data_IF_287135406142
#
_entry.id   IF_287135406142
#
_cell.length_a   1.000
_cell.length_b   1.000
_cell.length_c   1.000
_cell.angle_alpha   90.00
_cell.angle_beta   90.00
_cell.angle_gamma   90.00
#
_symmetry.space_group_name_H-M   'P 1'
#
loop_
_entity.id
_entity.type
_entity.pdbx_description
1 polymer ?
#
# COMPACT_ATOMS: atom_id res chain seq x y z
N UNK A 1 -28.40 9.27 61.94
CA UNK A 1 -27.72 8.22 60.70
C UNK A 1 -28.23 8.30 59.04
N UNK A 2 -28.16 9.16 58.59
CA UNK A 2 -28.19 9.54 56.87
C UNK A 2 -27.69 8.69 56.31
N UNK A 3 -28.47 7.76 55.46
CA UNK A 3 -27.87 7.08 54.28
C UNK A 3 -27.55 7.69 52.93
N UNK A 4 -27.04 9.34 52.58
CA UNK A 4 -26.36 9.59 51.86
C UNK A 4 -25.42 8.94 51.09
N UNK A 5 -25.84 8.24 49.95
CA UNK A 5 -25.69 7.62 48.64
C UNK A 5 -24.33 7.87 48.68
N UNK A 6 -23.13 6.64 48.76
CA UNK A 6 -22.47 6.09 48.25
C UNK A 6 -23.16 6.10 47.07
N UNK A 7 -22.95 6.76 45.50
CA UNK A 7 -23.50 6.65 44.29
C UNK A 7 -22.14 5.93 44.08
N UNK A 8 -22.05 4.70 43.86
CA UNK A 8 -21.61 3.98 43.26
C UNK A 8 -21.21 4.44 41.83
N UNK A 9 -19.89 5.42 41.53
CA UNK A 9 -19.63 5.54 39.98
C UNK A 9 -19.69 4.81 39.30
N UNK A 10 -20.60 3.98 38.58
CA UNK A 10 -20.66 3.06 37.53
C UNK A 10 -18.92 3.39 36.65
N UNK A 11 -17.56 2.75 36.61
CA UNK A 11 -16.69 2.63 35.78
C UNK A 11 -16.76 3.30 35.00
N UNK A 12 -16.56 4.42 33.53
CA UNK A 12 -17.00 4.52 32.46
C UNK A 12 -16.29 4.17 31.40
N UNK A 13 -17.50 2.69 30.50
CA UNK A 13 -17.02 1.94 29.87
C UNK A 13 -15.46 2.51 29.25
N UNK A 14 -14.88 1.60 29.02
CA UNK A 14 -13.68 1.86 28.19
C UNK A 14 -13.99 2.04 27.00
N UNK A 15 -13.22 2.91 26.23
CA UNK A 15 -13.15 2.59 24.59
C UNK A 15 -12.15 2.42 23.84
N UNK A 16 -11.72 1.01 23.29
CA UNK A 16 -10.55 0.47 22.73
C UNK A 16 -10.75 0.69 21.16
N UNK A 17 -9.59 1.32 20.79
CA UNK A 17 -9.44 1.70 19.21
C UNK A 17 -8.54 0.60 18.48
N UNK A 18 -8.53 -0.52 17.93
CA UNK A 18 -8.13 -0.90 16.59
C UNK A 18 -6.91 0.29 16.00
N UNK A 19 -5.83 0.26 15.80
CA UNK A 19 -4.56 0.68 15.09
C UNK A 19 -5.10 0.92 13.79
N UNK A 20 -4.78 -0.24 13.10
CA UNK A 20 -3.96 -0.39 11.78
C UNK A 20 -5.59 -0.91 10.71
N UNK A 21 -5.43 0.16 9.99
CA UNK A 21 -6.89 0.25 8.98
C UNK A 21 -8.03 0.82 9.92
N UNK A 22 -7.85 1.44 11.10
CA UNK A 22 -9.09 1.43 12.02
C UNK A 22 -8.73 2.95 12.38
N UNK A 23 -7.84 3.71 13.49
CA UNK A 23 -6.83 4.70 13.68
C UNK A 23 -6.67 5.82 12.60
N UNK A 24 -5.89 4.63 11.76
CA UNK A 24 -4.66 4.64 10.75
C UNK A 24 -5.42 4.10 9.77
N UNK A 25 -5.39 4.83 8.47
CA UNK A 25 -5.90 4.63 7.31
C UNK A 25 -5.36 3.35 6.52
N UNK A 26 -3.77 3.34 7.16
CA UNK A 26 -3.03 2.43 7.08
C UNK A 26 -2.30 1.50 7.91
N UNK A 27 -1.67 0.64 7.88
CA UNK A 27 -1.20 -0.87 8.48
C UNK A 27 0.57 -0.76 8.88
N UNK A 28 0.33 -0.33 10.05
CA UNK A 28 1.90 -0.58 10.33
C UNK A 28 2.76 -1.46 9.99
N UNK A 29 2.65 -2.58 9.56
CA UNK A 29 3.53 -3.90 9.45
C UNK A 29 3.40 -3.67 8.05
N UNK A 30 3.22 -3.34 6.94
CA UNK A 30 2.96 -2.77 5.49
C UNK A 30 3.65 -1.64 5.31
N UNK A 31 3.91 -0.63 6.24
CA UNK A 31 4.52 0.50 6.48
C UNK A 31 5.74 0.32 6.46
N UNK A 32 6.22 -0.26 7.68
CA UNK A 32 7.40 -0.99 8.01
C UNK A 32 8.26 -2.15 7.06
N UNK A 33 7.64 -2.67 6.90
CA UNK A 33 7.71 -3.52 5.55
C UNK A 33 8.64 -2.65 4.16
N UNK A 34 7.81 -1.80 3.65
CA UNK A 34 7.81 -0.82 2.66
C UNK A 34 9.36 -0.23 3.38
N UNK A 35 9.31 0.82 4.28
CA UNK A 35 10.80 1.48 4.89
C UNK A 35 11.94 0.47 5.03
N UNK A 36 11.72 -0.63 5.36
CA UNK A 36 12.47 -1.80 5.26
C UNK A 36 13.64 -1.97 4.13
N UNK A 37 12.28 -2.64 3.01
CA UNK A 37 12.65 -2.83 1.59
C UNK A 37 13.39 -1.86 1.10
N UNK A 38 12.73 -0.41 0.98
CA UNK A 38 13.77 0.64 1.24
C UNK A 38 15.26 0.95 1.41
N UNK A 39 15.10 0.77 2.51
CA UNK A 39 16.30 0.89 3.71
C UNK A 39 17.92 -0.38 3.27
N UNK A 40 17.06 -1.79 3.24
CA UNK A 40 17.56 -2.57 2.93
C UNK A 40 17.29 -3.74 2.46
N UNK A 41 16.80 -3.68 1.08
CA UNK A 41 16.40 -4.89 -0.02
C UNK A 41 16.42 -6.38 0.39
N UNK A 42 18.15 -6.57 0.93
CA UNK A 42 18.59 -8.25 1.21
C UNK A 42 18.49 -8.24 2.43
N UNK A 43 18.78 -7.54 3.27
CA UNK A 43 18.46 -8.05 4.81
C UNK A 43 16.40 -8.35 5.35
N UNK A 44 15.66 -6.80 4.44
CA UNK A 44 14.42 -7.37 4.16
C UNK A 44 13.89 -9.05 3.86
N UNK A 45 14.29 -9.18 2.35
CA UNK A 45 13.69 -10.11 2.11
C UNK A 45 14.49 -11.90 2.45
N UNK A 46 15.64 -11.45 3.23
CA UNK A 46 16.14 -12.49 4.51
C UNK A 46 15.44 -12.77 5.49
N UNK A 47 14.77 -11.86 6.13
CA UNK A 47 13.95 -11.72 7.34
C UNK A 47 12.71 -12.35 7.00
N UNK A 48 12.21 -12.12 5.78
CA UNK A 48 10.70 -12.34 5.35
C UNK A 48 11.02 -14.30 4.93
N UNK A 49 12.01 -14.22 3.87
CA UNK A 49 12.13 -16.11 4.25
C UNK A 49 12.22 -17.11 5.46
N UNK A 50 13.19 -16.18 6.64
CA UNK A 50 13.79 -16.82 7.41
C UNK A 50 12.50 -16.64 8.78
N UNK A 51 11.61 -15.99 8.71
CA UNK A 51 10.93 -15.63 9.68
C UNK A 51 9.49 -15.46 9.52
N UNK A 52 9.39 -15.88 7.93
CA UNK A 52 7.79 -16.10 7.96
C UNK A 52 6.64 -16.87 8.80
N UNK A 53 6.61 -18.14 9.16
CA UNK A 53 6.71 -18.83 10.37
C UNK A 53 6.44 -18.07 11.73
N UNK A 54 6.83 -17.09 12.16
CA UNK A 54 7.26 -16.77 13.51
C UNK A 54 6.82 -15.04 13.07
N UNK A 55 5.26 -14.69 13.39
CA UNK A 55 5.02 -12.94 12.88
C UNK A 55 5.34 -11.82 13.71
N UNK A 56 5.15 -12.57 14.72
CA UNK A 56 5.36 -11.74 15.80
C UNK A 56 6.93 -10.88 15.68
N UNK A 57 7.73 -12.04 15.69
CA UNK A 57 9.36 -11.93 15.57
C UNK A 57 9.47 -10.82 13.82
N UNK A 58 8.73 -11.53 12.83
CA UNK A 58 9.49 -10.46 11.80
C UNK A 58 8.87 -9.44 12.03
N UNK A 59 7.73 -9.13 12.23
CA UNK A 59 6.98 -7.47 12.84
C UNK A 59 8.08 -6.71 13.52
N UNK A 60 9.52 -7.85 14.54
CA UNK A 60 10.44 -6.84 15.49
C UNK A 60 11.47 -6.56 14.50
N UNK A 61 11.79 -7.56 13.96
CA UNK A 61 12.99 -7.37 13.16
C UNK A 61 12.90 -6.94 12.08
N UNK A 62 11.62 -6.25 10.64
CA UNK A 62 11.32 -5.69 9.85
C UNK A 62 11.42 -4.23 10.79
N UNK A 63 11.45 -3.81 11.89
CA UNK A 63 11.28 -2.74 13.17
C UNK A 63 12.74 -2.12 12.81
N UNK A 64 13.27 -3.37 12.95
CA UNK A 64 15.12 -2.91 13.38
C UNK A 64 15.74 -2.27 12.33
N UNK A 65 15.48 -3.17 10.77
CA UNK A 65 15.95 -2.09 9.97
C UNK A 65 15.60 -0.73 9.37
N UNK A 66 14.11 -0.72 9.48
CA UNK A 66 13.63 0.68 9.47
C UNK A 66 12.12 0.62 10.01
N UNK A 67 12.16 1.97 10.54
CA UNK A 67 11.33 2.76 12.03
C UNK A 67 10.55 3.40 10.63
N UNK A 68 9.09 3.19 10.66
CA UNK A 68 8.44 4.13 9.67
C UNK A 68 8.15 5.66 10.43
N UNK A 69 8.22 6.90 9.57
CA UNK A 69 8.14 8.04 10.23
C UNK A 69 6.16 8.10 10.85
N UNK A 70 6.07 7.74 12.22
CA UNK A 70 4.80 7.86 12.57
C UNK A 70 3.99 9.24 12.29
N UNK A 71 4.58 10.22 12.52
CA UNK A 71 4.15 11.53 12.32
C UNK A 71 3.68 11.71 11.13
N UNK A 72 3.98 11.15 9.96
CA UNK A 72 3.24 11.20 8.60
C UNK A 72 2.16 10.51 8.43
N UNK A 73 1.44 9.49 9.11
CA UNK A 73 1.07 8.27 9.05
C UNK A 73 -0.87 8.92 8.88
N UNK A 74 -1.19 8.56 7.60
CA UNK A 74 -2.36 9.16 7.76
C UNK A 74 -3.89 8.46 9.26
N UNK A 75 -3.83 9.66 9.86
CA UNK A 75 -4.75 9.48 10.73
C UNK A 75 -6.17 9.59 10.00
N UNK A 76 -7.38 8.76 10.68
CA UNK A 76 -8.55 9.10 10.65
C UNK A 76 -9.16 10.10 11.90
N UNK A 77 -9.67 11.38 10.94
CA UNK A 77 -9.71 12.19 11.83
C UNK A 77 -11.27 12.11 12.65
N UNK A 78 -12.25 11.21 12.28
CA UNK A 78 -13.47 10.59 12.72
C UNK A 78 -12.94 9.68 13.82
N UNK A 79 -12.14 9.14 13.74
CA UNK A 79 -11.69 7.98 15.03
C UNK A 79 -11.34 8.76 15.96
N UNK A 80 -10.34 9.25 15.91
CA UNK A 80 -9.27 10.57 16.74
C UNK A 80 -10.14 11.32 17.02
N UNK A 81 -11.11 11.88 16.94
CA UNK A 81 -12.11 12.79 17.13
C UNK A 81 -13.20 12.41 18.25
N UNK A 82 -13.56 11.11 17.60
CA UNK A 82 -14.11 10.58 18.85
C UNK A 82 -13.29 9.61 19.93
N UNK A 83 -11.91 9.15 19.89
CA UNK A 83 -11.04 9.24 20.84
C UNK A 83 -10.82 10.32 21.95
N UNK A 84 -11.09 11.46 21.59
CA UNK A 84 -10.90 12.51 22.58
C UNK A 84 -12.46 13.15 22.94
N UNK A 85 -13.55 13.28 22.10
CA UNK A 85 -14.73 13.18 22.84
C UNK A 85 -14.95 12.10 24.17
N UNK A 86 -14.35 11.44 23.90
CA UNK A 86 -14.64 9.82 24.89
C UNK A 86 -13.70 10.39 26.27
N UNK A 87 -12.52 10.53 25.75
CA UNK A 87 -11.43 11.47 26.97
C UNK A 87 -12.27 12.35 27.78
N UNK A 88 -12.72 13.46 26.99
CA UNK A 88 -13.13 14.42 27.54
C UNK A 88 -14.68 14.42 28.85
N UNK A 89 -15.64 12.79 27.91
CA UNK A 89 -16.32 12.34 29.01
C UNK A 89 -15.63 11.40 30.07
N UNK A 90 -14.75 11.75 30.32
CA UNK A 90 -13.63 10.70 31.37
C UNK A 90 -13.23 9.40 31.00
N UNK A 91 -14.08 8.96 30.02
CA UNK A 91 -14.22 7.76 29.34
C UNK A 91 -12.15 6.99 29.38
N UNK A 92 -12.19 6.31 29.88
CA UNK A 92 -10.39 5.78 29.48
C UNK A 92 -10.84 5.56 27.83
N UNK A 93 -9.37 6.04 27.10
CA UNK A 93 -9.40 5.55 25.48
C UNK A 93 -8.09 4.16 25.61
N UNK A 94 -7.85 3.45 25.34
CA UNK A 94 -6.91 2.65 24.86
C UNK A 94 -6.37 2.27 23.24
N UNK A 95 -5.56 1.72 23.09
CA UNK A 95 -5.26 1.25 21.85
C UNK A 95 -4.78 -0.35 21.53
N UNK A 96 -5.35 -0.67 20.75
CA UNK A 96 -5.11 -2.51 20.34
C UNK A 96 -4.32 -2.20 19.14
N UNK A 97 -3.19 -3.33 18.64
CA UNK A 97 -2.80 -3.71 17.33
C UNK A 97 -2.24 -4.31 17.36
N UNK A 98 -2.16 -5.33 15.80
CA UNK A 98 -1.51 -6.78 15.93
C UNK A 98 0.08 -6.28 15.47
N UNK A 99 0.30 -4.92 15.39
CA UNK A 99 1.92 -4.76 15.10
C UNK A 99 2.63 -4.14 16.40
N UNK A 100 4.41 -3.90 16.05
CA UNK A 100 4.97 -3.99 17.16
C UNK A 100 4.56 -2.68 18.45
N UNK A 101 4.91 -3.65 19.32
CA UNK A 101 3.97 -2.86 20.85
C UNK A 101 4.82 -1.62 21.18
N UNK A 102 5.90 -1.47 20.65
CA UNK A 102 6.81 -0.15 20.73
C UNK A 102 6.09 0.57 19.41
N UNK A 103 6.40 0.83 18.47
CA UNK A 103 5.50 1.56 17.87
C UNK A 103 3.67 1.71 18.07
N UNK A 104 3.07 0.63 18.57
CA UNK A 104 1.74 1.23 19.53
C UNK A 104 1.89 3.06 20.21
N UNK A 105 2.81 2.31 20.99
CA UNK A 105 3.16 3.24 22.32
C UNK A 105 3.58 4.32 21.81
N UNK A 106 4.68 4.64 20.92
CA UNK A 106 5.27 5.74 20.15
C UNK A 106 4.19 6.80 19.37
N UNK A 107 3.20 5.49 18.82
CA UNK A 107 1.72 6.68 18.06
C UNK A 107 0.98 7.28 19.03
N UNK A 108 0.53 6.16 20.33
CA UNK A 108 0.03 6.87 21.31
C UNK A 108 0.71 7.92 22.12
N UNK A 109 1.85 8.12 21.97
CA UNK A 109 2.35 9.26 23.12
C UNK A 109 2.10 10.56 21.85
N UNK A 110 2.30 10.17 20.60
CA UNK A 110 2.34 11.24 19.06
C UNK A 110 1.10 11.91 19.92
N UNK A 111 0.03 10.87 19.30
CA UNK A 111 -1.28 11.27 19.57
C UNK A 111 -2.07 11.73 20.94
N UNK A 112 -1.29 12.27 21.64
CA UNK A 112 -1.96 12.02 23.32
C UNK A 112 -2.61 11.47 23.49
N UNK A 113 -2.43 10.39 23.76
CA UNK A 113 -3.44 9.26 24.27
C UNK A 113 -2.77 8.22 25.15
N UNK A 114 -2.74 9.06 26.43
CA UNK A 114 -1.63 8.53 27.30
C UNK A 114 -2.14 6.96 28.22
N UNK A 115 -2.64 6.04 27.80
CA UNK A 115 -3.35 5.18 28.18
C UNK A 115 -2.93 3.71 27.53
N UNK A 116 -3.32 2.42 28.53
CA UNK A 116 -2.80 1.18 28.06
C UNK A 116 -2.69 0.81 26.67
N UNK A 117 -1.61 0.65 26.50
CA UNK A 117 -1.76 0.07 24.72
C UNK A 117 -0.95 -1.34 24.62
N UNK A 118 -2.21 -2.21 23.38
CA UNK A 118 -1.71 -3.42 23.26
C UNK A 118 -0.84 -3.49 21.81
N UNK A 119 -0.18 -4.58 21.77
CA UNK A 119 0.71 -4.73 20.56
C UNK A 119 1.47 -6.07 20.97
N UNK A 120 1.77 -6.53 19.60
CA UNK A 120 2.54 -7.99 19.81
C UNK A 120 3.62 -7.33 20.29
N UNK A 121 4.35 -8.72 21.07
CA UNK A 121 5.74 -9.05 21.39
C UNK A 121 6.52 -9.85 20.61
N UNK A 122 7.65 -9.73 20.83
CA UNK A 122 8.20 -11.36 20.15
C UNK A 122 7.66 -12.78 20.39
N UNK A 123 6.77 -12.66 22.22
CA UNK A 123 6.31 -14.00 22.03
C UNK A 123 4.86 -14.37 22.30
N UNK A 124 4.32 -12.86 21.71
CA UNK A 124 3.00 -13.14 21.41
C UNK A 124 2.40 -12.16 20.26
N UNK A 125 1.71 -12.79 18.83
CA UNK A 125 1.11 -12.27 18.14
C UNK A 125 -0.04 -11.37 18.57
N UNK A 126 -0.18 -10.49 18.38
CA UNK A 126 -1.70 -10.08 19.31
C UNK A 126 -2.80 -9.64 17.93
N UNK A 127 -3.14 -10.84 17.89
CA UNK A 127 -4.31 -10.70 16.21
C UNK A 127 -5.17 -11.88 16.79
N UNK A 128 -6.59 -10.92 16.47
CA UNK A 128 -7.70 -12.25 15.90
C UNK A 128 -8.09 -12.74 17.96
N UNK A 129 -8.32 -13.93 17.96
CA UNK A 129 -8.27 -14.58 18.74
C UNK A 129 -7.46 -14.05 19.82
N UNK A 130 -6.59 -13.74 20.01
CA UNK A 130 -5.43 -13.70 21.07
C UNK A 130 -5.72 -12.16 21.44
N UNK A 131 -5.72 -10.98 20.49
CA UNK A 131 -6.37 -10.26 20.96
C UNK A 131 -7.53 -10.25 21.60
N UNK A 132 -8.39 -10.66 21.28
CA UNK A 132 -10.04 -10.66 21.76
C UNK A 132 -9.59 -11.01 23.69
N UNK A 133 -8.69 -12.28 23.77
CA UNK A 133 -8.47 -12.75 25.03
C UNK A 133 -8.17 -11.73 25.87
N UNK A 134 -6.91 -11.33 25.31
CA UNK A 134 -6.38 -10.12 26.43
C UNK A 134 -6.72 -8.52 26.47
N UNK A 135 -7.92 -8.70 25.39
CA UNK A 135 -8.83 -7.18 26.23
C UNK A 135 -10.23 -7.91 27.27
N UNK A 136 -10.82 -9.38 26.99
CA UNK A 136 -11.51 -9.97 28.29
C UNK A 136 -10.70 -9.92 29.61
N UNK A 137 -9.41 -10.25 29.44
CA UNK A 137 -8.84 -10.24 30.77
C UNK A 137 -8.57 -9.28 31.16
N UNK A 138 -8.45 -8.21 30.24
CA UNK A 138 -8.33 -6.78 31.24
C UNK A 138 -9.45 -5.79 31.55
N UNK A 139 -10.29 -5.97 30.53
CA UNK A 139 -11.85 -5.27 30.69
C UNK A 139 -12.43 -6.16 31.21
N UNK A 140 -12.86 -7.25 31.14
CA UNK A 140 -13.77 -8.33 31.80
C UNK A 140 -14.79 -8.35 30.06
N UNK A 141 -15.94 -9.31 30.21
CA UNK A 141 -16.63 -9.48 28.51
C UNK A 141 -17.98 -8.98 28.49
N UNK A 142 -17.96 -7.80 27.72
CA UNK A 142 -19.21 -6.51 28.16
C UNK A 142 -18.38 -5.47 28.18
N UNK A 143 -17.45 -5.42 29.00
CA UNK A 143 -16.46 -4.19 29.80
C UNK A 143 -16.06 -3.16 29.02
N UNK A 144 -15.91 -3.43 27.08
CA UNK A 144 -15.63 -2.03 26.56
C UNK A 144 -16.17 -2.24 25.63
N UNK A 145 -16.40 -0.89 24.51
CA UNK A 145 -16.69 -0.45 23.25
C UNK A 145 -15.24 -0.64 22.40
N UNK A 146 -15.60 -1.38 21.19
CA UNK A 146 -14.32 -1.40 20.34
C UNK A 146 -14.46 -1.29 18.83
N UNK A 147 -13.41 -0.02 18.51
CA UNK A 147 -13.50 -0.29 17.02
C UNK A 147 -12.77 -1.08 16.39
N UNK A 148 -12.80 -1.12 15.46
CA UNK A 148 -12.32 -2.49 14.65
C UNK A 148 -12.68 -2.04 12.79
N UNK A 149 -12.09 -2.76 12.05
CA UNK A 149 -12.27 -2.72 10.77
C UNK A 149 -12.32 -3.96 9.65
N UNK A 150 -12.06 -5.29 10.34
CA UNK A 150 -11.62 -6.39 9.53
C UNK A 150 -12.39 -8.03 10.16
N UNK A 151 -12.38 -8.56 9.21
CA UNK A 151 -12.74 -10.05 9.88
C UNK A 151 -11.53 -10.44 11.20
N UNK A 152 -10.77 -10.17 10.99
CA UNK A 152 -9.92 -10.18 12.45
C UNK A 152 -10.55 -9.50 14.22
N UNK A 153 -11.07 -8.84 13.21
CA UNK A 153 -11.79 -8.44 14.66
C UNK A 153 -13.18 -8.65 15.62
N UNK A 154 -13.82 -9.62 14.58
CA UNK A 154 -14.73 -10.42 15.20
C UNK A 154 -15.21 -10.83 16.15
N UNK A 155 -13.51 -11.45 16.52
CA UNK A 155 -13.63 -11.87 18.03
C UNK A 155 -14.17 -10.99 19.07
N UNK A 156 -12.85 -9.95 18.66
CA UNK A 156 -13.01 -8.62 20.05
C UNK A 156 -14.37 -7.78 19.99
N UNK A 157 -15.31 -7.76 18.57
CA UNK A 157 -16.75 -7.25 18.54
C UNK A 157 -17.45 -8.18 19.39
N UNK A 158 -17.60 -9.79 19.13
CA UNK A 158 -18.62 -10.45 19.92
C UNK A 158 -18.27 -10.34 21.54
N UNK A 159 -16.86 -9.82 21.97
CA UNK A 159 -16.38 -9.42 23.36
C UNK A 159 -16.73 -8.60 23.84
N UNK A 160 -16.97 -7.25 23.01
CA UNK A 160 -17.31 -6.02 23.18
C UNK A 160 -18.62 -6.27 24.15
N UNK A 161 -18.97 -4.77 24.78
CA UNK A 161 -20.24 -4.19 24.48
C UNK A 161 -20.94 -3.74 23.44
N UNK A 162 -19.85 -2.50 22.69
CA UNK A 162 -20.57 -2.19 21.51
C UNK A 162 -19.30 -2.45 20.16
N UNK A 163 -20.35 -2.18 19.09
CA UNK A 163 -19.20 -2.74 18.27
C UNK A 163 -19.52 -0.93 17.48
N UNK A 164 -18.17 -0.68 16.93
CA UNK A 164 -17.55 0.01 16.29
C UNK A 164 -16.85 0.15 14.84
N UNK A 165 -17.78 -0.14 14.08
CA UNK A 165 -17.23 -0.55 12.77
C UNK A 165 -17.08 0.20 11.68
N UNK A 166 -15.72 0.48 11.63
CA UNK A 166 -15.16 1.32 10.46
C UNK A 166 -14.58 1.34 8.86
N UNK A 167 -15.66 1.54 8.24
CA UNK A 167 -15.69 1.22 6.55
C UNK A 167 -15.99 -0.36 6.31
N UNK A 168 -16.78 -1.38 6.85
CA UNK A 168 -17.36 -2.75 7.38
C UNK A 168 -17.47 -3.05 5.57
N UNK A 169 -16.77 -3.73 4.63
CA UNK A 169 -16.94 -4.26 3.51
C UNK A 169 -18.61 -5.03 3.25
N UNK A 170 -19.59 -5.45 2.33
CA UNK A 170 -20.51 -5.80 2.34
C UNK A 170 -20.94 -7.15 3.20
N UNK A 171 -19.76 -8.02 2.78
CA UNK A 171 -19.49 -9.57 3.31
C UNK A 171 -19.09 -8.78 5.19
N UNK A 172 -18.32 -8.35 5.59
CA UNK A 172 -18.23 -7.83 7.37
C UNK A 172 -19.13 -7.54 7.63
N UNK A 173 -20.22 -6.17 7.06
CA UNK A 173 -21.43 -6.30 7.15
C UNK A 173 -22.47 -6.61 7.71
N UNK A 174 -22.53 -7.99 6.75
CA UNK A 174 -23.29 -9.29 6.98
C UNK A 174 -23.03 -10.24 8.33
N UNK A 175 -21.90 -9.84 8.34
CA UNK A 175 -21.50 -11.10 9.73
C UNK A 175 -21.10 -10.05 11.45
N UNK A 176 -21.28 -8.82 10.87
CA UNK A 176 -21.82 -8.14 12.55
C UNK A 176 -22.85 -7.67 12.82
N UNK A 177 -24.22 -7.94 11.40
CA UNK A 177 -25.45 -8.28 11.96
C UNK A 177 -26.03 -9.58 12.65
N UNK A 178 -24.66 -10.59 12.16
CA UNK A 178 -24.57 -11.81 13.01
C UNK A 178 -24.73 -11.99 14.42
N UNK A 179 -23.87 -10.83 14.92
CA UNK A 179 -23.14 -10.82 16.28
C UNK A 179 -24.52 -10.40 17.12
N UNK A 180 -25.58 -9.74 16.92
CA UNK A 180 -26.73 -9.04 17.91
C UNK A 180 -26.27 -8.01 18.39
N UNK A 181 -24.94 -7.32 18.11
CA UNK A 181 -24.80 -5.91 19.38
C UNK A 181 -25.21 -4.69 19.04
N UNK A 182 -24.77 -3.88 19.43
CA UNK A 182 -25.15 -2.39 18.55
C UNK A 182 -23.65 -2.05 18.18
N UNK A 183 -24.70 -1.73 16.91
CA UNK A 183 -23.61 -1.44 15.60
C UNK A 183 -23.31 0.31 15.15
N UNK A 184 -21.92 0.56 15.76
CA UNK A 184 -21.95 2.41 15.11
C UNK A 184 -21.51 1.85 13.55
N UNK A 185 -21.79 2.77 12.42
CA UNK A 185 -20.65 2.32 11.04
C UNK A 185 -19.81 3.75 11.11
N UNK A 186 -18.39 4.22 10.89
CA UNK A 186 -18.38 4.90 10.34
C UNK A 186 -17.39 4.41 9.12
N UNK A 187 -18.01 5.44 8.26
CA UNK A 187 -17.92 5.56 6.80
C UNK A 187 -16.36 5.91 6.33
N UNK A 188 -15.61 5.41 5.35
CA UNK A 188 -14.85 6.01 4.29
C UNK A 188 -15.03 5.97 2.78
N UNK A 189 -14.20 7.21 2.15
CA UNK A 189 -14.59 7.36 0.98
C UNK A 189 -14.00 7.08 -0.33
N UNK A 190 -13.52 5.82 0.03
CA UNK A 190 -12.23 5.05 -0.79
C UNK A 190 -13.13 4.10 -1.89
N UNK A 191 -12.70 4.71 -3.03
CA UNK A 191 -13.60 4.18 -4.18
C UNK A 191 -12.76 3.85 -5.45
N UNK A 192 -13.65 3.14 -6.26
CA UNK A 192 -12.76 2.69 -8.01
C UNK A 192 -12.15 3.62 -7.87
N UNK A 193 -12.30 5.12 -8.13
CA UNK A 193 -11.70 6.36 -8.66
C UNK A 193 -10.58 6.20 -8.06
N UNK A 194 -9.78 5.76 -7.03
CA UNK A 194 -8.54 5.66 -6.21
C UNK A 194 -7.69 4.45 -6.69
N UNK A 195 -8.20 3.51 -7.69
CA UNK A 195 -7.70 2.53 -7.66
C UNK A 195 -7.39 3.10 -9.16
N UNK A 196 -8.07 3.82 -10.08
CA UNK A 196 -7.90 4.06 -11.68
C UNK A 196 -6.83 5.56 -11.37
N UNK A 197 -6.83 6.43 -10.30
CA UNK A 197 -5.94 7.11 -10.30
C UNK A 197 -4.40 6.89 -10.14
N UNK A 198 -4.54 5.56 -9.44
CA UNK A 198 -3.12 4.78 -8.95
C UNK A 198 -2.31 4.30 -10.42
N UNK A 199 -3.25 3.40 -11.18
CA UNK A 199 -2.87 3.16 -12.31
C UNK A 199 -2.21 3.68 -13.36
N UNK A 200 -2.85 4.96 -13.03
CA UNK A 200 -2.10 6.21 -14.04
C UNK A 200 -2.53 5.87 -15.72
N UNK A 201 -3.71 5.71 -16.33
CA UNK A 201 -3.92 5.32 -17.44
C UNK A 201 -3.67 6.39 -18.62
N UNK A 202 -3.20 7.72 -18.42
CA UNK A 202 -2.39 9.32 -19.30
C UNK A 202 -1.39 8.63 -19.29
N UNK A 203 -0.79 7.81 -18.42
CA UNK A 203 0.73 7.84 -19.01
C UNK A 203 0.80 6.38 -20.09
N UNK A 204 -0.19 5.94 -20.40
CA UNK A 204 -0.14 4.82 -21.09
C UNK A 204 -0.24 5.60 -22.66
N UNK A 205 0.08 6.78 -22.89
CA UNK A 205 -0.02 7.33 -24.03
C UNK A 205 1.79 7.12 -24.78
N UNK A 206 2.22 6.73 -23.47
CA UNK A 206 3.95 6.50 -24.03
C UNK A 206 4.30 5.00 -24.70
N UNK A 207 2.88 3.85 -24.39
CA UNK A 207 3.08 2.74 -24.98
C UNK A 207 2.25 2.87 -26.36
N UNK A 208 2.19 3.87 -26.91
CA UNK A 208 2.10 4.87 -28.50
C UNK A 208 3.52 4.07 -28.97
N UNK A 209 4.46 4.50 -28.02
CA UNK A 209 6.04 4.01 -29.06
C UNK A 209 5.69 2.45 -29.64
N UNK A 210 5.33 1.87 -29.07
CA UNK A 210 5.20 0.18 -29.15
C UNK A 210 5.10 0.38 -30.73
N UNK A 211 4.35 1.14 -31.44
CA UNK A 211 3.13 1.12 -32.55
C UNK A 211 4.82 2.12 -33.43
N UNK A 212 5.28 2.37 -33.05
CA UNK A 212 6.72 3.13 -34.16
C UNK A 212 7.22 2.44 -35.11
N UNK A 213 7.67 1.12 -35.00
CA UNK A 213 8.37 0.02 -36.07
C UNK A 213 7.13 0.54 -37.30
N UNK A 214 6.07 -0.07 -36.37
CA UNK A 214 4.96 -0.45 -37.74
C UNK A 214 5.01 0.83 -38.47
N UNK A 215 4.64 2.52 -38.02
CA UNK A 215 4.65 3.37 -38.79
C UNK A 215 5.75 3.48 -39.33
N UNK A 216 7.03 3.31 -38.90
CA UNK A 216 8.41 3.87 -39.90
C UNK A 216 8.25 2.79 -41.01
N UNK A 217 8.10 1.42 -40.75
CA UNK A 217 8.00 0.35 -41.53
C UNK A 217 6.71 0.70 -42.75
N UNK A 218 5.60 1.33 -42.82
CA UNK A 218 4.45 1.74 -43.31
C UNK A 218 3.55 0.24 -44.00
N UNK A 219 3.64 -0.93 -42.47
CA UNK A 219 3.14 -2.03 -42.61
C UNK A 219 2.24 -2.18 -41.41
N UNK A 220 0.91 -1.98 -41.88
CA UNK A 220 -0.43 -1.61 -41.23
C UNK A 220 -1.20 -3.33 -41.70
N UNK A 221 -0.77 -4.38 -41.44
CA UNK A 221 -1.54 -5.66 -41.07
C UNK A 221 -2.57 -5.89 -39.96
N UNK A 222 -3.37 -6.22 -40.04
CA UNK A 222 -4.63 -6.44 -39.15
C UNK A 222 -4.08 -7.52 -38.05
N UNK A 223 -3.24 -8.19 -38.29
CA UNK A 223 -2.77 -9.57 -37.68
C UNK A 223 -1.19 -8.99 -37.09
N UNK A 224 -0.73 -7.90 -37.26
CA UNK A 224 0.43 -7.08 -36.67
C UNK A 224 -0.22 -6.34 -36.10
N UNK A 225 -1.11 -5.42 -36.31
CA UNK A 225 -1.92 -4.69 -35.55
C UNK A 225 -2.45 -5.29 -33.89
N UNK A 226 -3.05 -6.14 -34.54
CA UNK A 226 -3.55 -6.77 -33.22
C UNK A 226 -2.23 -7.18 -32.43
N UNK A 227 -1.41 -7.68 -32.58
CA UNK A 227 -0.39 -8.22 -31.59
C UNK A 227 0.59 -7.08 -31.11
N UNK A 228 1.24 -6.28 -31.44
CA UNK A 228 1.03 -4.74 -31.14
C UNK A 228 0.43 -4.25 -29.88
N UNK A 229 -1.10 -4.26 -30.67
CA UNK A 229 -1.97 -3.97 -29.56
C UNK A 229 -2.17 -4.52 -28.35
N UNK A 230 -1.66 -5.90 -28.40
CA UNK A 230 -1.93 -6.87 -27.25
C UNK A 230 -0.56 -6.39 -26.43
N UNK A 231 0.56 -6.09 -26.89
CA UNK A 231 1.82 -6.37 -26.28
C UNK A 231 1.47 -4.64 -25.82
N UNK A 232 0.58 -3.46 -26.22
CA UNK A 232 0.73 -1.99 -25.72
C UNK A 232 -0.55 -2.75 -24.71
N UNK A 233 -0.92 -3.15 -24.82
CA UNK A 233 -1.96 -3.64 -23.24
C UNK A 233 -1.39 -4.39 -22.29
N UNK A 234 -0.66 -5.35 -22.37
CA UNK A 234 0.20 -5.67 -21.39
C UNK A 234 1.59 -5.01 -20.91
N UNK A 235 2.25 -4.12 -21.99
CA UNK A 235 2.98 -3.39 -21.31
C UNK A 235 2.55 -2.44 -20.36
N UNK A 236 1.33 -1.72 -20.41
CA UNK A 236 0.66 -0.78 -19.90
C UNK A 236 0.38 -1.20 -18.69
N UNK A 237 -0.56 -2.60 -18.31
CA UNK A 237 -0.23 -3.41 -16.96
C UNK A 237 0.93 -3.51 -16.20
N UNK A 238 2.07 -3.85 -16.96
CA UNK A 238 3.10 -3.80 -16.51
C UNK A 238 3.82 -2.47 -15.82
N UNK A 239 3.63 -0.97 -16.76
CA UNK A 239 3.51 -0.15 -16.53
C UNK A 239 3.15 0.68 -15.19
N UNK A 240 1.64 0.13 -15.43
CA UNK A 240 0.89 0.51 -13.99
C UNK A 240 1.42 -0.63 -12.50
N UNK A 241 1.77 -1.73 -13.18
CA UNK A 241 2.55 -2.19 -11.86
C UNK A 241 3.89 -1.69 -11.15
N UNK A 242 4.94 -1.25 -11.77
CA UNK A 242 5.81 -0.40 -11.56
C UNK A 242 5.17 0.72 -10.94
N UNK A 243 4.49 1.82 -11.55
CA UNK A 243 4.38 2.63 -10.52
C UNK A 243 3.15 2.47 -9.42
N UNK A 244 2.86 1.27 -9.54
CA UNK A 244 2.52 1.36 -7.63
C UNK A 244 3.06 0.91 -6.78
N UNK A 245 4.65 -0.03 -7.59
CA UNK A 245 5.25 -0.67 -6.69
C UNK A 245 6.43 0.74 -6.39
N UNK A 246 6.14 1.70 -7.05
CA UNK A 246 7.12 2.96 -6.89
C UNK A 246 6.49 3.77 -5.60
N UNK A 247 5.00 4.13 -5.28
CA UNK A 247 4.42 4.73 -5.06
C UNK A 247 4.39 4.23 -3.44
N UNK A 248 4.66 2.62 -3.54
CA UNK A 248 4.91 1.91 -2.20
C UNK A 248 6.63 2.23 -1.73
N UNK A 249 7.31 1.95 -2.51
CA UNK A 249 8.51 2.18 -2.13
C UNK A 249 9.23 3.84 -1.76
N UNK A 250 7.93 4.83 -2.25
CA UNK A 250 8.19 6.05 -2.04
C UNK A 250 6.85 6.96 -0.62
N UNK A 251 6.61 6.07 0.19
CA UNK A 251 5.36 6.31 1.05
C UNK A 251 5.62 7.73 1.51
N UNK A 252 6.94 7.67 2.40
CA UNK A 252 7.38 8.91 3.05
C UNK A 252 7.75 10.06 2.45
N UNK A 253 8.36 9.59 0.96
CA UNK A 253 8.85 11.25 0.37
C UNK A 253 7.28 11.68 -0.39
N UNK A 254 6.59 10.80 -0.24
CA UNK A 254 5.02 11.25 -1.13
C UNK A 254 4.19 12.01 0.15
N UNK A 255 4.09 11.57 0.63
CA UNK A 255 3.24 12.36 2.18
C UNK A 255 4.20 13.50 2.15
N UNK A 256 5.71 13.63 2.48
CA UNK A 256 5.95 15.25 2.35
C UNK A 256 5.85 15.89 1.12
N UNK A 257 5.84 15.31 0.00
CA UNK A 257 5.28 16.19 -0.95
C UNK A 257 4.25 17.36 -0.95
N UNK A 258 3.78 18.09 -1.81
CA UNK A 258 2.74 19.28 -1.59
C UNK A 258 1.66 18.34 -2.79
N UNK A 259 2.24 18.11 -3.80
CA UNK A 259 1.59 17.20 -4.91
C UNK A 259 1.40 15.80 -4.89
N UNK A 260 2.14 15.33 -4.50
CA UNK A 260 2.20 13.68 -3.91
C UNK A 260 1.50 13.16 -2.57
N UNK A 261 1.42 14.01 -1.74
CA UNK A 261 0.66 13.36 -0.52
C UNK A 261 -0.89 13.25 -0.63
N UNK A 262 -1.53 13.61 -1.40
CA UNK A 262 -2.72 13.01 -2.25
C UNK A 262 -3.09 12.26 -2.98
N UNK A 263 -2.13 11.33 -2.97
CA UNK A 263 -1.79 10.11 -3.63
C UNK A 263 -3.10 8.93 -3.08
N UNK A 264 -3.71 8.15 -3.92
CA UNK A 264 -4.61 6.97 -3.06
C UNK A 264 -3.16 6.28 -1.84
N UNK A 265 -2.36 5.91 -2.21
CA UNK A 265 -1.79 4.97 -1.61
C UNK A 265 -0.74 6.06 -0.01
N UNK A 266 -0.65 7.08 -0.38
CA UNK A 266 0.07 7.59 0.20
C UNK A 266 -0.83 8.57 1.34
N UNK A 267 -2.25 8.98 1.06
CA UNK A 267 -2.95 9.48 2.09
C UNK A 267 -3.91 8.59 2.57
N UNK A 268 -4.00 7.17 2.16
CA UNK A 268 -4.44 6.00 2.64
C UNK A 268 -5.58 5.36 2.22
N UNK A 269 -6.36 6.09 1.27
CA UNK A 269 -7.39 6.07 0.46
C UNK A 269 -7.57 4.50 -0.04
N UNK A 270 -6.36 4.01 -0.44
CA UNK A 270 -6.11 2.94 -1.26
C UNK A 270 -5.02 1.95 -0.72
N UNK A 271 -5.70 0.79 0.40
CA UNK A 271 -5.02 0.04 1.25
C UNK A 271 -3.82 -0.45 0.66
N UNK A 272 -2.38 -0.48 1.47
CA UNK A 272 -1.06 -1.46 0.70
C UNK A 272 -1.40 -2.35 0.52
N UNK A 273 -1.98 -3.40 1.52
CA UNK A 273 -2.57 -4.56 0.89
C UNK A 273 -2.89 -4.92 -0.85
N UNK A 274 -4.12 -4.07 -1.08
CA UNK A 274 -4.80 -4.02 -2.43
C UNK A 274 -3.91 -3.38 -3.04
N UNK A 275 -2.93 -2.31 -2.98
CA UNK A 275 -2.12 -2.00 -4.40
C UNK A 275 -1.18 -3.05 -4.49
N UNK A 276 -0.49 -3.96 -3.27
CA UNK A 276 0.16 -4.94 -3.52
C UNK A 276 -0.45 -5.99 -4.42
N UNK A 277 -1.64 -6.32 -4.06
CA UNK A 277 -2.35 -6.94 -4.70
C UNK A 277 -2.39 -6.69 -6.38
N UNK A 278 -3.15 -5.60 -6.41
CA UNK A 278 -3.10 -5.15 -7.93
C UNK A 278 -1.88 -4.84 -8.10
N UNK A 279 -0.49 -4.94 -8.16
CA UNK A 279 0.62 -4.50 -9.11
C UNK A 279 1.18 -5.72 -9.07
N UNK A 280 0.97 -6.66 -8.03
CA UNK A 280 1.11 -8.45 -8.71
C UNK A 280 0.67 -8.99 -10.23
N UNK A 281 -0.76 -9.01 -8.98
CA UNK A 281 -2.16 -8.68 -10.43
C UNK A 281 -1.90 -8.46 -11.87
N UNK A 282 -1.35 -7.39 -11.99
CA UNK A 282 -1.04 -6.45 -13.37
C UNK A 282 0.08 -6.90 -13.95
N UNK A 283 1.15 -7.13 -13.34
CA UNK A 283 2.21 -7.70 -13.93
C UNK A 283 2.30 -8.52 -14.33
N UNK A 284 1.52 -10.00 -13.78
CA UNK A 284 1.37 -11.27 -13.98
C UNK A 284 0.25 -11.27 -14.92
N UNK A 285 -0.55 -10.56 -15.30
CA UNK A 285 -1.74 -10.35 -16.56
C UNK A 285 -0.67 -9.40 -17.61
N UNK A 286 0.27 -8.91 -17.74
CA UNK A 286 0.62 -8.15 -18.58
C UNK A 286 1.78 -8.56 -18.94
N UNK A 287 2.46 -9.68 -18.42
CA UNK A 287 3.11 -10.62 -18.49
C UNK A 287 2.68 -11.97 -19.11
N UNK A 288 1.49 -12.38 -18.58
CA UNK A 288 0.73 -13.20 -19.71
C UNK A 288 0.78 -12.94 -21.10
N UNK A 289 0.14 -11.48 -21.40
CA UNK A 289 -0.51 -11.16 -22.55
C UNK A 289 0.98 -10.80 -23.43
N UNK A 290 2.00 -10.59 -22.61
CA UNK A 290 3.56 -10.37 -23.28
C UNK A 290 3.69 -11.67 -24.41
N UNK A 291 3.45 -12.88 -23.37
CA UNK A 291 3.67 -14.32 -23.64
C UNK A 291 2.80 -14.92 -24.61
N UNK A 292 1.73 -14.05 -24.66
CA UNK A 292 0.99 -14.80 -25.82
C UNK A 292 1.13 -14.32 -26.88
N UNK A 293 1.94 -13.01 -27.15
CA UNK A 293 2.33 -12.42 -28.33
C UNK A 293 3.74 -13.09 -28.82
N UNK A 294 4.38 -13.46 -27.74
CA UNK A 294 5.67 -14.04 -28.10
C UNK A 294 6.76 -14.31 -27.22
N UNK A 295 7.93 -15.09 -27.23
CA UNK A 295 8.77 -15.04 -26.22
C UNK A 295 9.61 -13.94 -26.10
N UNK A 296 9.96 -13.45 -27.51
CA UNK A 296 10.46 -12.05 -26.99
C UNK A 296 10.25 -11.21 -26.51
N UNK A 297 8.83 -10.73 -26.65
CA UNK A 297 7.97 -9.58 -26.28
C UNK A 297 8.40 -10.13 -24.81
N UNK A 298 7.47 -11.12 -24.24
CA UNK A 298 7.71 -11.24 -22.64
C UNK A 298 9.38 -11.02 -22.19
N UNK A 299 9.88 -11.52 -23.12
CA UNK A 299 11.70 -11.46 -21.98
C UNK A 299 11.59 -10.06 -22.25
N UNK A 300 11.66 -9.35 -23.28
CA UNK A 300 11.79 -7.47 -23.21
C UNK A 300 11.07 -7.18 -22.14
N UNK A 301 9.56 -7.41 -21.99
CA UNK A 301 8.90 -6.94 -21.12
C UNK A 301 9.20 -6.97 -19.52
N UNK A 302 9.43 -8.13 -19.45
CA UNK A 302 9.98 -8.81 -17.74
C UNK A 302 11.27 -7.88 -18.02
N UNK A 303 12.60 -7.46 -18.67
CA UNK A 303 13.49 -6.78 -18.66
C UNK A 303 13.09 -5.57 -18.47
N UNK A 304 11.84 -5.09 -18.65
CA UNK A 304 11.53 -3.43 -18.63
C UNK A 304 11.12 -3.89 -17.27
N UNK A 305 10.40 -4.51 -16.41
CA UNK A 305 9.98 -4.86 -15.17
C UNK A 305 11.19 -4.60 -14.33
N UNK A 306 12.04 -5.71 -14.51
CA UNK A 306 13.22 -5.29 -13.67
C UNK A 306 13.98 -4.50 -14.07
N UNK A 307 13.86 -3.61 -14.97
CA UNK A 307 15.26 -2.03 -15.33
C UNK A 307 14.30 -1.40 -14.51
N UNK A 308 12.65 -1.10 -14.33
CA UNK A 308 12.24 -0.02 -13.58
C UNK A 308 12.12 0.02 -12.18
N UNK A 309 12.10 -1.18 -11.53
CA UNK A 309 12.21 -1.79 -10.19
C UNK A 309 13.77 -1.76 -9.51
N UNK A 310 14.64 -1.88 -10.44
CA UNK A 310 16.26 -1.31 -10.21
C UNK A 310 16.76 -0.19 -10.28
N UNK A 311 15.86 0.67 -11.25
CA UNK A 311 15.87 2.03 -11.24
C UNK A 311 15.60 2.87 -9.71
N UNK A 312 14.41 2.53 -9.62
CA UNK A 312 13.63 3.08 -8.22
C UNK A 312 14.26 2.57 -6.90
N UNK A 313 14.70 1.46 -7.20
CA UNK A 313 15.62 0.66 -5.96
C UNK A 313 17.09 1.26 -5.72
N UNK A 314 18.04 1.31 -6.74
CA UNK A 314 19.00 1.57 -6.73
C UNK A 314 19.93 2.77 -7.34
N UNK A 315 19.21 3.38 -8.37
CA UNK A 315 19.67 4.13 -9.50
C UNK A 315 19.42 5.65 -9.13
N UNK A 316 18.12 5.82 -8.65
CA UNK A 316 17.78 7.30 -8.68
C UNK A 316 18.40 7.72 -7.36
N UNK A 317 19.13 7.35 -6.99
CA UNK A 317 20.45 8.31 -5.94
C UNK A 317 21.57 8.81 -7.24
N UNK A 318 21.76 8.09 -8.50
CA UNK A 318 23.06 8.81 -9.33
C UNK A 318 22.70 9.36 -10.29
N UNK A 319 23.09 10.84 -10.41
CA UNK A 319 22.32 11.71 -11.02
C UNK A 319 22.43 11.53 -12.74
N UNK A 320 23.42 10.85 -13.49
CA UNK A 320 23.63 10.78 -14.30
C UNK A 320 23.15 9.56 -15.10
N UNK A 321 23.13 8.33 -14.05
CA UNK A 321 22.67 7.27 -14.39
C UNK A 321 21.07 7.15 -14.96
N UNK A 322 20.48 7.99 -14.18
CA UNK A 322 18.82 8.41 -14.59
C UNK A 322 18.54 8.58 -15.50
N UNK A 323 19.76 9.55 -16.73
CA UNK A 323 19.18 9.90 -17.77
C UNK A 323 19.22 9.13 -19.18
N UNK A 324 20.34 8.12 -18.83
CA UNK A 324 20.64 7.27 -19.10
C UNK A 324 19.56 5.63 -19.40
N UNK A 325 19.26 5.49 -18.13
CA UNK A 325 18.18 4.80 -17.92
C UNK A 325 16.70 5.28 -18.40
N UNK A 326 16.76 6.67 -18.51
CA UNK A 326 15.29 7.05 -18.91
C UNK A 326 15.03 6.80 -20.41
N UNK A 327 16.21 7.02 -21.03
CA UNK A 327 16.18 6.71 -22.69
C UNK A 327 15.94 5.47 -22.81
N UNK A 328 17.10 4.49 -22.19
CA UNK A 328 17.20 2.88 -21.95
C UNK A 328 15.42 2.57 -22.19
N UNK A 329 14.30 2.92 -21.34
CA UNK A 329 13.02 2.52 -20.92
C UNK A 329 12.33 2.75 -21.90
N UNK A 330 12.51 4.05 -22.45
CA UNK A 330 11.96 4.29 -23.61
C UNK A 330 12.31 3.82 -25.19
N UNK A 331 13.37 3.29 -25.26
CA UNK A 331 13.91 2.81 -26.29
C UNK A 331 13.26 1.16 -26.25
N UNK A 332 13.38 0.62 -25.24
CA UNK A 332 12.98 -0.83 -24.70
C UNK A 332 11.40 -1.34 -25.54
N UNK A 333 10.41 -0.25 -25.42
CA UNK A 333 9.08 0.26 -25.62
C UNK A 333 9.05 0.04 -27.14
N UNK A 334 9.94 0.79 -27.86
CA UNK A 334 10.52 0.80 -29.34
C UNK A 334 10.69 -0.71 -30.04
N UNK A 335 11.30 -1.35 -29.11
CA UNK A 335 11.55 -3.01 -29.33
C UNK A 335 10.70 -3.26 -28.95
N UNK A 336 10.18 -3.61 -27.54
CA UNK A 336 9.30 -4.82 -27.97
C UNK A 336 7.83 -4.56 -28.94
N UNK A 337 7.48 -3.35 -29.47
CA UNK A 337 6.74 -3.02 -30.47
C UNK A 337 7.09 -3.86 -31.79
N UNK A 338 8.62 -3.49 -31.94
CA UNK A 338 9.06 -3.96 -33.61
C UNK A 338 9.00 -5.97 -33.01
N UNK A 339 9.21 -6.59 -32.22
CA UNK A 339 8.96 -7.70 -31.68
C UNK A 339 7.78 -8.28 -32.37
N UNK A 340 7.20 -7.22 -31.43
CA UNK A 340 5.25 -7.35 -31.94
C UNK A 340 4.87 -7.72 -32.58
N UNK A 341 5.59 -6.40 -33.57
CA UNK A 341 5.30 -6.44 -35.18
C UNK A 341 5.86 -7.33 -36.12
N UNK A 342 6.83 -8.35 -35.49
CA UNK A 342 7.86 -9.17 -36.51
C UNK A 342 8.32 -8.18 -37.55
N UNK A 343 8.39 -6.67 -37.32
CA UNK A 343 9.62 -5.98 -38.22
C UNK A 343 11.28 -6.05 -37.46
N UNK A 344 12.15 -6.29 -38.62
CA UNK A 344 13.48 -5.68 -38.20
C UNK A 344 13.64 -4.33 -37.83
N UNK A 345 14.40 -3.93 -36.70
CA UNK A 345 14.78 -3.03 -36.03
C UNK A 345 16.26 -2.37 -37.25
N UNK A 346 15.66 -1.34 -37.85
CA UNK A 346 16.73 -0.33 -38.22
C UNK A 346 18.14 -0.09 -37.31
N UNK A 347 19.56 -0.11 -37.01
CA UNK A 347 20.21 0.49 -36.41
C UNK A 347 20.06 1.88 -35.96
N UNK A 348 19.69 2.59 -37.49
CA UNK A 348 19.11 4.01 -37.33
C UNK A 348 18.36 4.36 -36.68
N UNK A 349 17.44 4.01 -36.68
CA UNK A 349 15.64 4.12 -36.09
C UNK A 349 15.96 3.87 -34.42
N UNK A 350 16.78 2.85 -34.03
CA UNK A 350 17.44 2.90 -32.02
C UNK A 350 18.21 3.86 -32.04
N UNK A 351 19.15 4.30 -32.92
CA UNK A 351 19.92 5.55 -32.79
C UNK A 351 19.20 6.78 -32.17
N UNK A 352 18.88 6.72 -33.70
CA UNK A 352 17.52 7.82 -33.45
C UNK A 352 16.57 8.53 -32.20
N UNK A 353 16.23 7.07 -32.01
CA UNK A 353 14.81 7.23 -30.90
C UNK A 353 15.55 7.31 -29.45
N UNK A 354 16.80 6.60 -29.37
CA UNK A 354 17.73 6.87 -28.15
C UNK A 354 18.10 8.36 -27.89
N UNK A 355 19.17 9.17 -28.97
CA UNK A 355 19.57 10.00 -29.12
C UNK A 355 18.07 11.35 -28.66
N UNK A 356 16.71 10.99 -29.43
CA UNK A 356 15.65 11.72 -28.93
C UNK A 356 15.35 11.82 -27.52
N UNK A 357 15.47 10.58 -27.00
CA UNK A 357 14.92 10.55 -25.86
C UNK A 357 15.75 11.19 -24.66
N UNK A 358 17.00 11.24 -25.06
CA UNK A 358 18.23 11.32 -24.47
C UNK A 358 17.94 12.95 -23.89
N UNK A 359 18.13 13.24 -25.12
CA UNK A 359 17.53 14.94 -24.98
C UNK A 359 16.70 15.25 -23.95
N UNK A 360 15.35 14.65 -24.71
CA UNK A 360 14.17 15.05 -23.77
C UNK A 360 14.55 14.99 -22.25
N UNK A 361 15.19 13.78 -21.96
CA UNK A 361 15.50 13.48 -20.21
C UNK A 361 16.64 14.76 -19.99
N UNK A 362 17.68 15.33 -20.55
CA UNK A 362 18.43 16.13 -20.40
C UNK A 362 17.71 17.45 -20.08
N UNK A 363 16.83 17.95 -21.59
CA UNK A 363 15.84 19.00 -21.13
C UNK A 363 14.80 19.15 -19.38
N UNK A 364 14.24 17.82 -19.57
CA UNK A 364 13.19 17.48 -18.16
C UNK A 364 14.14 17.83 -17.16
N UNK A 365 15.10 17.21 -17.26
CA UNK A 365 16.46 17.83 -15.67
C UNK A 365 16.90 19.01 -15.52
N UNK A 366 17.19 19.46 -16.74
CA UNK A 366 17.25 21.07 -17.00
C UNK A 366 16.28 22.29 -16.67
N UNK A 367 15.05 21.79 -16.72
CA UNK A 367 13.93 22.56 -16.23
C UNK A 367 12.91 22.22 -15.65
N UNK A 368 13.22 21.05 -14.37
CA UNK A 368 13.17 20.62 -13.11
C UNK A 368 11.37 20.60 -13.54
N UNK A 369 10.96 20.04 -14.47
CA UNK A 369 9.78 19.68 -14.78
C UNK A 369 9.84 17.85 -14.61
#
# INVERSE_FOLDING_TARGET
MTNEQMKDEVPAVPLVLDVDGTLLRTDMLYETFWAALRCNLVATLWILFTLWSHPARLKRELRRIAEPRLELLPVRAEILEMARAARTQGRPVHLASGSDRELVATLAKQLDLPSTHFGSTPDCNLTGRVKAESLVETFGEGGFDYAGNSASDLKCWAAARRIIAVSPNPALSMRLKAIGKPVEVVPDGTGWRDVIRELRPHQWIKNLLLFLPMLAAHQFNPDQLLTVLLAAIGFSFCASSIYISNDLLDLEADRLHPAKKSRPIASGRLPIRSAMIASVGLAVAGLCLALLVGASVFLMTAGYIVAGLLYSLLWKRARWVDLLALASLYLMRVITGAFAAKIPLSPWLVGIVFAVFLALAMVKRLTGL
#
